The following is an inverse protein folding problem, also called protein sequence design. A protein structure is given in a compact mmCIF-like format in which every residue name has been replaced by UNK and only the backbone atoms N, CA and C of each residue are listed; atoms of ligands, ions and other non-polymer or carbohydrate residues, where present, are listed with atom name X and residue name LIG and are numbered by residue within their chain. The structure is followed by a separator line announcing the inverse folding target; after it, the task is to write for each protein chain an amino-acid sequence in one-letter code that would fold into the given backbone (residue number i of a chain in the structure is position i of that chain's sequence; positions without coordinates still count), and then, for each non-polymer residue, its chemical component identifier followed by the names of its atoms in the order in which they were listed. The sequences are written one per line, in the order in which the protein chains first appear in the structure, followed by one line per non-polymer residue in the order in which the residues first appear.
data_IF_974085390650
#
_entry.id   IF_974085390650
#
_cell.length_a   1.000
_cell.length_b   1.000
_cell.length_c   1.000
_cell.angle_alpha   90.00
_cell.angle_beta   90.00
_cell.angle_gamma   90.00
#
_symmetry.space_group_name_H-M   'P 1'
#
loop_
_entity.id
_entity.type
_entity.pdbx_description
1 polymer ?
#
# COMPACT_ATOMS: atom_id res chain seq x y z
N UNK A 1 0.17 9.94 8.56
CA UNK A 1 0.20 8.82 9.38
C UNK A 1 -0.09 7.39 9.00
N UNK A 2 0.63 6.64 9.40
CA UNK A 2 0.34 5.14 9.15
C UNK A 2 -0.65 4.55 9.89
N UNK A 3 -1.43 4.47 8.57
CA UNK A 3 -2.73 3.37 8.89
C UNK A 3 -3.01 2.14 8.76
N UNK A 4 -4.02 1.20 9.23
CA UNK A 4 -4.17 0.49 9.14
C UNK A 4 -5.07 -0.26 7.74
N UNK A 5 -5.04 -1.27 7.06
CA UNK A 5 -6.20 -1.37 5.74
C UNK A 5 -6.94 -2.10 6.84
N UNK A 6 -8.65 -1.95 6.75
CA UNK A 6 -9.69 -3.18 7.28
C UNK A 6 -10.05 -3.63 5.55
N UNK A 7 -9.67 -5.16 5.71
CA UNK A 7 -10.30 -5.63 4.91
C UNK A 7 -11.82 -6.10 4.52
N UNK A 8 -12.40 -6.20 5.60
CA UNK A 8 -13.40 -5.68 5.76
C UNK A 8 -14.82 -4.61 5.60
N UNK A 9 -14.02 -3.63 5.58
CA UNK A 9 -14.64 -2.33 5.29
C UNK A 9 -13.76 -1.49 4.37
N UNK A 10 -13.72 -2.17 3.14
CA UNK A 10 -12.78 -1.79 1.97
C UNK A 10 -13.10 -0.28 1.58
N UNK A 11 -12.10 0.51 1.83
CA UNK A 11 -11.96 1.86 1.68
C UNK A 11 -10.99 2.33 0.32
N UNK A 12 -11.54 3.74 -0.13
CA UNK A 12 -10.69 4.41 -1.37
C UNK A 12 -9.69 5.64 -0.50
N UNK A 13 -9.59 5.52 0.73
CA UNK A 13 -8.84 6.80 1.62
C UNK A 13 -7.27 6.45 1.04
N UNK A 14 -7.30 7.64 0.93
CA UNK A 14 -5.55 7.97 0.01
C UNK A 14 -5.41 7.67 -1.28
N UNK A 15 -6.44 7.19 -2.10
CA UNK A 15 -6.65 6.72 -3.42
C UNK A 15 -7.44 7.58 -4.45
N UNK A 16 -7.63 9.26 -3.95
CA UNK A 16 -8.60 9.95 -4.06
C UNK A 16 -8.64 10.35 -5.68
N UNK A 17 -6.88 11.08 -5.92
CA UNK A 17 -6.29 11.39 -6.86
C UNK A 17 -6.42 9.95 -8.57
N UNK A 18 -6.83 8.64 -8.31
CA UNK A 18 -6.48 7.61 -8.97
C UNK A 18 -7.95 7.64 -9.61
N UNK A 19 -7.64 7.75 -11.42
CA UNK A 19 -9.00 7.06 -11.76
C UNK A 19 -9.56 5.75 -11.94
N UNK A 20 -8.73 4.81 -11.03
CA UNK A 20 -9.00 3.15 -10.72
C UNK A 20 -9.24 3.34 -9.19
N UNK A 21 -9.41 4.27 -8.42
CA UNK A 21 -9.35 4.04 -7.34
C UNK A 21 -9.90 2.92 -6.15
N UNK A 22 -11.03 2.37 -6.75
CA UNK A 22 -11.54 1.35 -6.42
C UNK A 22 -10.87 0.04 -6.41
N UNK A 23 -10.67 -0.01 -8.04
CA UNK A 23 -9.72 -1.19 -7.99
C UNK A 23 -8.69 -1.55 -7.23
N UNK A 24 -8.13 -0.30 -7.10
CA UNK A 24 -6.65 -0.31 -6.28
C UNK A 24 -7.03 -0.22 -4.46
N UNK A 25 -7.97 -0.03 -4.29
CA UNK A 25 -8.81 -0.23 -2.67
C UNK A 25 -8.82 -1.38 -2.25
N UNK A 26 -9.74 -2.71 -2.92
CA UNK A 26 -9.92 -3.52 -3.26
C UNK A 26 -8.45 -4.39 -3.53
N UNK A 27 -7.30 -3.83 -4.10
CA UNK A 27 -6.21 -4.70 -4.31
C UNK A 27 -5.65 -4.77 -2.55
N UNK A 28 -5.42 -3.37 -2.28
CA UNK A 28 -4.54 -3.14 -1.16
C UNK A 28 -5.77 -4.41 0.21
N UNK A 29 -6.89 -4.53 0.02
CA UNK A 29 -7.81 -5.33 0.77
C UNK A 29 -7.58 -6.41 0.72
N UNK A 30 -6.96 -7.09 -0.97
CA UNK A 30 -6.60 -8.35 -0.68
C UNK A 30 -5.43 -8.56 -0.20
N UNK A 31 -4.40 -7.68 0.04
CA UNK A 31 -2.76 -7.73 0.78
C UNK A 31 -2.95 -7.96 2.16
N UNK A 32 -3.90 -6.96 2.67
CA UNK A 32 -4.58 -7.10 3.75
C UNK A 32 -4.93 -8.33 4.50
N UNK A 33 -6.23 -9.15 3.56
CA UNK A 33 -6.66 -9.99 4.36
C UNK A 33 -5.58 -10.88 4.04
N UNK A 34 -4.84 -11.65 3.02
CA UNK A 34 -3.70 -12.25 2.97
C UNK A 34 -2.72 -12.07 3.97
N UNK A 35 -2.34 -11.20 4.17
CA UNK A 35 -1.58 -10.77 5.37
C UNK A 35 -2.22 -11.19 7.05
N UNK A 36 -2.90 -11.00 7.26
CA UNK A 36 -3.99 -11.26 8.64
C UNK A 36 -3.41 -12.88 8.98
N UNK A 37 -4.65 -13.39 7.44
CA UNK A 37 -4.81 -14.55 6.86
C UNK A 37 -3.61 -15.46 7.55
N UNK A 38 -2.46 -15.43 6.80
CA UNK A 38 -1.22 -16.39 6.89
C UNK A 38 -0.53 -15.79 7.98
N UNK A 39 -0.17 -15.18 8.26
CA UNK A 39 0.96 -14.23 9.34
C UNK A 39 0.02 -13.64 10.45
N UNK A 40 -0.96 -13.27 10.17
CA UNK A 40 -1.45 -13.20 11.99
C UNK A 40 -1.10 -11.53 12.18
N UNK A 41 -0.81 -10.68 10.83
CA UNK A 41 -0.08 -9.33 11.12
C UNK A 41 -1.01 -8.48 10.31
N UNK A 42 -1.09 -6.83 10.49
CA UNK A 42 -2.03 -5.96 10.28
C UNK A 42 -0.84 -5.66 9.29
N UNK A 43 -2.09 -5.15 8.00
CA UNK A 43 -1.02 -4.66 6.61
C UNK A 43 -1.47 -3.13 6.85
N UNK A 44 -0.62 -2.57 6.78
CA UNK A 44 -0.45 -0.81 7.27
C UNK A 44 0.22 -0.11 5.87
N UNK A 45 0.06 1.06 5.61
CA UNK A 45 -0.03 1.99 4.22
C UNK A 45 0.39 3.37 5.16
N UNK A 46 1.02 3.91 4.55
CA UNK A 46 1.96 5.12 5.05
C UNK A 46 1.58 5.96 3.69
N UNK A 47 1.20 7.68 3.79
CA UNK A 47 1.13 8.09 2.60
C UNK A 47 2.91 8.57 2.18
N UNK A 48 2.56 8.39 0.55
CA UNK A 48 3.41 9.06 -0.36
C UNK A 48 4.81 9.85 -0.03
N UNK A 49 4.15 11.06 0.42
CA UNK A 49 4.46 12.61 0.91
C UNK A 49 5.13 12.15 2.24
N UNK A 50 4.92 11.73 2.98
CA UNK A 50 5.33 10.65 4.33
C UNK A 50 6.81 9.84 4.75
N UNK A 51 6.49 9.20 3.44
CA UNK A 51 7.57 8.32 3.12
C UNK A 51 8.43 8.50 1.93
N UNK A 52 9.28 10.10 1.94
CA UNK A 52 10.18 10.05 1.39
C UNK A 52 11.89 9.21 1.21
N UNK A 53 12.36 8.75 2.30
CA UNK A 53 12.72 7.79 2.32
C UNK A 53 12.60 6.33 1.63
N UNK A 54 11.41 5.78 2.21
CA UNK A 54 11.27 4.66 1.09
C UNK A 54 11.19 4.59 -0.42
N UNK A 55 10.81 5.73 -0.69
CA UNK A 55 10.06 5.79 -2.20
C UNK A 55 11.29 6.27 -2.90
N UNK A 56 12.98 7.33 -2.16
CA UNK A 56 13.90 7.37 -2.79
C UNK A 56 14.87 5.78 -2.72
N UNK A 57 14.65 4.73 -1.91
CA UNK A 57 15.23 3.97 -1.80
C UNK A 57 14.66 3.07 -3.41
N UNK A 58 13.54 2.34 -3.19
CA UNK A 58 12.89 2.15 -4.31
C UNK A 58 13.28 3.01 -6.01
N UNK A 59 13.29 3.97 -6.05
CA UNK A 59 13.78 4.73 -7.27
C UNK A 59 14.92 4.28 -7.30
N UNK A 60 16.40 4.52 -6.22
CA UNK A 60 17.60 3.84 -6.44
C UNK A 60 17.41 2.41 -7.31
N UNK A 61 16.64 1.52 -6.56
CA UNK A 61 16.33 0.22 -6.80
C UNK A 61 15.99 0.38 -8.14
N UNK A 62 15.18 0.65 -8.71
CA UNK A 62 14.72 1.01 -10.16
C UNK A 62 15.46 1.99 -11.36
N UNK A 63 16.68 2.59 -10.73
CA UNK A 63 17.84 2.81 -11.94
C UNK A 63 18.77 2.13 -12.39
N UNK A 64 18.66 0.43 -11.49
CA UNK A 64 19.85 -0.13 -11.58
C UNK A 64 19.45 -1.20 -12.42
N UNK A 65 19.72 -1.12 -13.88
CA UNK A 65 19.54 -2.22 -14.99
C UNK A 65 20.06 -3.50 -14.27
N UNK A 66 19.00 -4.64 -14.07
CA UNK A 66 19.05 -6.05 -13.96
C UNK A 66 20.38 -6.31 -13.32
N UNK A 67 20.41 -6.84 -12.01
CA UNK A 67 21.25 -7.76 -11.01
C UNK A 67 21.02 -9.19 -12.79
#
# INVERSE_FOLDING_TARGET
MSHIVDFKNVSTAGLESSPVAEALAGLRANEARYFMNKYKHEFTVVPASESQETLDYVNRILKRPNL
#
